data_IF_424480223256
#
_entry.id   IF_424480223256
#
_cell.length_a   1.000
_cell.length_b   1.000
_cell.length_c   1.000
_cell.angle_alpha   90.00
_cell.angle_beta   90.00
_cell.angle_gamma   90.00
#
_symmetry.space_group_name_H-M   'P 1'
#
loop_
_entity.id
_entity.type
_entity.pdbx_description
1 polymer ?
#
# COMPACT_ATOMS: atom_id res chain seq x y z
N UNK A 1 -18.18 -14.21 -39.62
CA UNK A 1 -17.40 -13.68 -38.36
C UNK A 1 -17.94 -13.76 -36.76
N UNK A 2 -17.82 -14.33 -36.05
CA UNK A 2 -18.57 -14.68 -34.60
C UNK A 2 -18.14 -13.07 -33.37
N UNK A 3 -19.32 -12.50 -33.31
CA UNK A 3 -19.18 -11.16 -32.73
C UNK A 3 -18.08 -12.10 -30.99
N UNK A 4 -17.22 -11.64 -30.38
CA UNK A 4 -16.65 -12.21 -29.61
C UNK A 4 -17.03 -11.22 -28.36
N UNK A 5 -18.30 -11.19 -28.03
CA UNK A 5 -19.16 -11.01 -26.85
C UNK A 5 -17.95 -11.12 -26.02
N UNK A 6 -17.91 -9.55 -25.03
CA UNK A 6 -16.94 -9.64 -23.79
C UNK A 6 -17.22 -10.71 -22.88
N UNK A 7 -16.94 -11.43 -22.16
CA UNK A 7 -17.48 -12.33 -20.95
C UNK A 7 -17.42 -11.15 -19.80
N UNK A 8 -19.12 -10.56 -19.50
CA UNK A 8 -19.41 -10.08 -18.45
C UNK A 8 -18.43 -10.43 -17.26
N UNK A 9 -17.69 -9.97 -16.84
CA UNK A 9 -16.95 -10.04 -15.34
C UNK A 9 -15.45 -9.75 -15.94
N UNK A 10 -15.09 -9.69 -16.82
CA UNK A 10 -13.62 -9.13 -17.32
C UNK A 10 -13.06 -7.19 -17.31
N UNK A 11 -14.45 -7.15 -16.80
CA UNK A 11 -13.96 -5.10 -16.28
C UNK A 11 -13.50 -4.19 -15.43
N UNK A 12 -13.05 -3.36 -15.48
CA UNK A 12 -12.52 -3.04 -14.01
C UNK A 12 -12.86 -3.21 -13.14
N UNK A 13 -14.29 -2.25 -12.84
CA UNK A 13 -14.98 -2.69 -12.20
C UNK A 13 -15.43 -3.81 -11.29
N UNK A 14 -15.84 -4.49 -11.55
CA UNK A 14 -15.65 -5.90 -11.02
C UNK A 14 -14.76 -6.96 -10.14
N UNK A 15 -13.13 -6.31 -10.57
CA UNK A 15 -12.08 -6.35 -10.41
C UNK A 15 -11.61 -5.42 -8.99
N UNK A 16 -11.83 -4.37 -9.12
CA UNK A 16 -12.04 -3.57 -7.87
C UNK A 16 -12.85 -4.09 -6.65
N UNK A 17 -14.00 -4.21 -7.19
CA UNK A 17 -15.53 -4.77 -5.79
C UNK A 17 -14.74 -5.50 -5.33
N UNK A 18 -14.42 -7.16 -6.62
CA UNK A 18 -13.56 -7.83 -5.69
C UNK A 18 -12.13 -8.10 -4.70
N UNK A 19 -11.38 -7.26 -4.86
CA UNK A 19 -10.02 -6.90 -4.39
C UNK A 19 -10.73 -5.61 -3.48
N UNK A 20 -11.65 -5.17 -3.54
CA UNK A 20 -11.74 -4.11 -2.01
C UNK A 20 -12.75 -4.74 -0.74
N UNK A 21 -13.25 -6.14 -1.43
CA UNK A 21 -14.20 -6.95 -0.58
C UNK A 21 -13.21 -7.71 -0.24
N UNK A 22 -11.69 -8.02 -0.45
CA UNK A 22 -11.02 -8.78 0.49
C UNK A 22 -10.97 -9.03 2.06
N UNK A 23 -11.02 -10.13 2.72
CA UNK A 23 -11.33 -10.16 4.11
C UNK A 23 -9.83 -9.43 4.30
N UNK A 24 -9.44 -9.27 5.59
CA UNK A 24 -8.58 -8.80 6.10
C UNK A 24 -7.24 -10.33 6.38
N UNK A 25 -6.17 -9.18 5.24
CA UNK A 25 -5.13 -10.39 5.04
C UNK A 25 -4.92 -11.06 4.17
N UNK A 26 -5.75 -11.33 3.45
CA UNK A 26 -6.62 -12.41 2.10
C UNK A 26 -6.20 -11.36 0.77
N UNK A 27 -6.00 -10.13 0.99
CA UNK A 27 -6.07 -9.37 -0.22
C UNK A 27 -5.28 -9.80 -1.13
N UNK A 28 -3.83 -10.02 -1.25
CA UNK A 28 -2.69 -11.09 -2.07
C UNK A 28 -3.43 -12.15 -2.63
N UNK A 29 -4.29 -13.19 -2.05
CA UNK A 29 -4.91 -14.59 -2.16
C UNK A 29 -5.90 -14.30 -2.92
N UNK A 30 -6.72 -13.21 -2.71
CA UNK A 30 -8.00 -12.91 -3.50
C UNK A 30 -7.69 -12.42 -4.71
N UNK A 31 -6.38 -11.45 -4.99
CA UNK A 31 -5.19 -10.82 -6.44
C UNK A 31 -5.20 -11.94 -7.30
N UNK A 32 -5.07 -12.93 -6.25
CA UNK A 32 -4.09 -13.88 -7.15
C UNK A 32 -5.05 -14.72 -8.22
N UNK A 33 -6.54 -15.32 -7.29
CA UNK A 33 -7.23 -16.45 -7.99
C UNK A 33 -8.09 -14.94 -9.10
N UNK A 34 -8.19 -13.55 -8.24
CA UNK A 34 -8.59 -12.75 -10.11
C UNK A 34 -8.38 -13.09 -10.95
N UNK A 35 -6.47 -12.78 -10.55
CA UNK A 35 -5.41 -12.71 -12.07
C UNK A 35 -5.69 -14.35 -12.42
N UNK A 36 -6.15 -15.16 -11.82
CA UNK A 36 -6.04 -17.01 -12.17
C UNK A 36 -7.36 -16.76 -13.39
N UNK A 37 -8.78 -16.06 -12.83
CA UNK A 37 -10.10 -15.98 -13.84
C UNK A 37 -10.22 -15.21 -15.03
N UNK A 38 -9.07 -13.99 -15.09
CA UNK A 38 -9.14 -13.31 -15.85
C UNK A 38 -7.98 -13.87 -17.02
N UNK A 39 -6.99 -14.74 -16.80
CA UNK A 39 -5.70 -15.28 -17.25
C UNK A 39 -4.71 -14.06 -17.67
N UNK A 40 -4.10 -14.59 -19.20
CA UNK A 40 -2.44 -13.94 -19.69
C UNK A 40 -2.90 -12.49 -20.21
N UNK A 41 -4.21 -12.40 -20.31
CA UNK A 41 -4.84 -10.95 -20.92
C UNK A 41 -4.32 -9.56 -19.78
N UNK A 42 -3.16 -9.23 -19.86
CA UNK A 42 -2.99 -8.39 -18.82
C UNK A 42 -3.45 -6.96 -19.09
N UNK A 43 -4.47 -6.78 -19.57
CA UNK A 43 -5.24 -5.46 -19.76
C UNK A 43 -5.32 -4.73 -18.58
N UNK A 44 -6.50 -3.68 -18.52
CA UNK A 44 -6.45 -2.61 -17.13
C UNK A 44 -5.99 -3.11 -16.03
N UNK A 45 -6.31 -4.34 -15.79
CA UNK A 45 -5.71 -4.71 -13.87
C UNK A 45 -4.29 -3.93 -13.23
N UNK A 46 -3.13 -3.79 -14.18
CA UNK A 46 -2.18 -3.67 -13.63
C UNK A 46 -2.72 -2.39 -12.74
N UNK A 47 -2.92 -1.06 -13.17
CA UNK A 47 -3.54 0.14 -12.42
C UNK A 47 -4.61 0.02 -11.77
N UNK A 48 -5.68 -1.08 -11.72
CA UNK A 48 -7.00 -0.96 -11.48
C UNK A 48 -6.26 -1.85 -10.15
N UNK A 49 -5.56 -2.70 -10.14
CA UNK A 49 -5.10 -3.33 -9.05
C UNK A 49 -4.64 -2.43 -7.92
N UNK A 50 -3.04 -1.53 -8.70
CA UNK A 50 -2.59 -1.11 -7.54
C UNK A 50 -3.78 -0.06 -6.92
N UNK A 51 -4.49 0.62 -7.60
CA UNK A 51 -5.34 1.11 -7.18
C UNK A 51 -6.02 0.55 -5.82
N UNK A 52 -6.80 -0.66 -5.99
CA UNK A 52 -7.61 -1.11 -4.88
C UNK A 52 -7.02 -1.23 -3.69
N UNK A 53 -5.51 -1.90 -4.05
CA UNK A 53 -4.76 -2.31 -2.82
C UNK A 53 -4.19 -0.96 -2.57
N UNK A 54 -4.23 0.21 -2.80
CA UNK A 54 -4.00 1.65 -1.73
C UNK A 54 -5.59 1.11 -1.17
N UNK A 55 -6.25 1.09 -1.72
CA UNK A 55 -7.63 1.77 -0.88
C UNK A 55 -8.00 0.46 -0.13
N UNK A 56 -7.72 -0.62 -0.19
CA UNK A 56 -8.05 -1.20 1.32
C UNK A 56 -6.96 -1.40 2.10
N UNK A 57 -5.51 -1.08 1.83
CA UNK A 57 -4.50 -1.14 2.49
C UNK A 57 -4.57 -0.02 3.68
N UNK A 58 -5.13 1.04 2.94
CA UNK A 58 -5.59 2.14 3.66
C UNK A 58 -6.87 2.11 4.66
N UNK A 59 -8.05 1.76 4.20
CA UNK A 59 -9.24 1.63 4.89
C UNK A 59 -9.20 0.11 5.96
N UNK A 60 -8.47 -0.60 5.73
CA UNK A 60 -8.30 -1.66 6.81
C UNK A 60 -6.82 -1.23 7.76
N UNK A 61 -6.63 -0.31 7.69
CA UNK A 61 -5.14 0.39 8.45
C UNK A 61 -4.02 -0.61 8.52
N UNK A 62 -3.70 -1.15 7.54
CA UNK A 62 -2.30 -2.35 7.63
C UNK A 62 -1.10 -1.98 8.29
N UNK A 63 -1.05 -2.54 9.44
CA UNK A 63 0.27 -2.16 10.13
C UNK A 63 1.97 -3.20 9.05
N UNK A 64 2.55 -2.14 8.58
CA UNK A 64 3.66 -2.83 8.19
C UNK A 64 4.91 -2.19 9.05
N UNK A 65 5.65 -3.39 8.78
CA UNK A 65 6.90 -3.71 9.04
C UNK A 65 7.72 -2.39 8.70
N UNK A 66 8.75 -1.34 9.37
CA UNK A 66 9.54 -0.88 8.49
C UNK A 66 10.96 -1.28 8.67
N UNK A 67 11.60 -1.19 7.18
CA UNK A 67 12.93 -2.06 7.68
C UNK A 67 14.16 -1.14 8.46
N UNK A 68 14.83 -1.99 9.18
CA UNK A 68 16.14 -1.68 9.98
C UNK A 68 15.66 -1.08 11.15
N UNK A 69 13.88 -1.12 11.85
CA UNK A 69 13.57 -0.84 13.20
C UNK A 69 12.70 -2.30 13.13
N UNK A 70 12.42 -1.84 14.93
CA UNK A 70 11.36 -3.10 15.59
C UNK A 70 9.88 -2.44 15.66
N UNK A 71 9.79 -1.48 15.32
CA UNK A 71 8.16 -0.86 14.94
C UNK A 71 7.53 -1.47 13.55
N UNK A 72 6.63 -0.74 13.84
CA UNK A 72 5.63 -0.50 12.32
C UNK A 72 5.10 0.38 11.91
N UNK A 73 4.54 0.38 11.14
CA UNK A 73 3.75 1.71 10.46
C UNK A 73 2.72 1.94 10.04
N UNK A 74 1.27 2.81 10.64
CA UNK A 74 -0.06 2.18 9.74
C UNK A 74 0.07 2.94 8.74
N UNK A 75 -0.64 2.39 7.62
CA UNK A 75 -0.94 2.52 6.18
C UNK A 75 -2.53 3.26 6.24
N UNK A 76 -3.11 4.12 7.04
CA UNK A 76 -4.36 5.46 6.54
C UNK A 76 -4.29 6.53 5.76
N UNK A 77 -5.56 6.35 5.45
CA UNK A 77 -5.72 8.25 4.78
C UNK A 77 -5.51 9.41 5.65
N UNK A 78 -5.76 9.31 6.83
CA UNK A 78 -5.06 10.41 7.72
C UNK A 78 -3.84 10.39 7.94
N UNK A 79 -2.72 9.47 8.03
CA UNK A 79 -1.26 9.70 7.60
C UNK A 79 -1.19 9.83 5.95
N UNK A 80 -1.13 9.89 5.09
CA UNK A 80 -1.21 10.65 3.30
C UNK A 80 -0.59 11.46 3.32
N UNK A 81 0.22 11.61 2.78
CA UNK A 81 1.17 12.87 2.86
C UNK A 81 0.69 13.52 1.91
N UNK A 82 0.65 14.88 1.88
CA UNK A 82 0.35 16.13 0.91
C UNK A 82 0.94 15.64 -0.63
N UNK A 83 0.00 15.39 -1.93
CA UNK A 83 0.58 15.18 -3.26
C UNK A 83 -0.15 13.51 -3.14
N UNK A 84 -0.81 13.28 -2.62
CA UNK A 84 -1.15 11.96 -2.91
C UNK A 84 0.33 10.72 -3.33
N UNK A 85 -0.39 9.64 -3.72
CA UNK A 85 0.79 8.70 -4.08
C UNK A 85 1.11 7.65 -2.96
N UNK A 86 2.32 7.05 -2.25
CA UNK A 86 2.34 5.81 -1.69
C UNK A 86 3.46 6.51 -0.35
N UNK A 87 3.03 7.60 0.45
CA UNK A 87 3.90 8.14 1.15
C UNK A 87 3.04 8.31 2.60
N UNK A 88 3.61 8.25 3.37
CA UNK A 88 2.41 7.63 5.13
C UNK A 88 3.51 8.11 5.82
N UNK A 89 2.77 9.43 7.15
CA UNK A 89 3.08 9.48 8.63
C UNK A 89 3.24 8.53 9.32
N UNK A 90 4.54 8.20 9.68
CA UNK A 90 4.44 7.51 10.83
C UNK A 90 4.97 8.67 12.24
N UNK A 91 4.26 9.41 12.75
CA UNK A 91 4.04 10.57 13.57
C UNK A 91 4.52 10.23 14.93
N UNK A 92 4.79 8.83 15.62
CA UNK A 92 5.27 8.22 16.64
C UNK A 92 6.49 7.82 16.42
N UNK A 93 7.09 8.27 14.96
CA UNK A 93 8.98 8.11 15.04
C UNK A 93 9.02 9.16 14.58
N UNK A 94 8.54 9.97 14.17
CA UNK A 94 9.00 11.31 13.56
C UNK A 94 9.61 11.12 11.95
N UNK A 95 8.73 10.00 11.21
CA UNK A 95 9.12 9.45 9.88
C UNK A 95 8.01 9.77 9.29
N UNK A 96 8.09 9.74 7.76
CA UNK A 96 7.43 9.32 6.20
C UNK A 96 8.15 7.79 5.78
N UNK A 97 7.18 7.26 5.62
CA UNK A 97 7.43 5.61 5.38
C UNK A 97 6.88 5.97 3.68
N UNK A 98 7.69 5.50 2.70
CA UNK A 98 7.17 5.00 1.76
C UNK A 98 6.64 3.25 1.55
N UNK A 99 5.87 3.15 0.57
CA UNK A 99 4.57 2.24 1.18
C UNK A 99 4.89 1.47 -0.66
N UNK A 100 5.44 0.25 -0.90
CA UNK A 100 4.73 -0.54 -1.96
C UNK A 100 3.14 -1.32 -1.85
N UNK A 101 2.47 -0.81 -2.24
CA UNK A 101 0.88 -1.34 -1.59
C UNK A 101 0.77 -2.75 -2.38
N UNK A 102 1.28 -3.43 -3.47
CA UNK A 102 0.88 -4.43 -3.96
C UNK A 102 1.54 -5.58 -3.16
N UNK A 103 3.12 -5.20 -3.25
CA UNK A 103 4.15 -6.22 -1.86
C UNK A 103 3.51 -5.73 -0.62
N UNK A 104 2.15 -5.21 0.02
CA UNK A 104 2.50 -4.60 1.17
C UNK A 104 3.63 -4.93 2.56
N UNK A 105 4.71 -3.72 1.51
CA UNK A 105 5.77 -3.24 2.01
C UNK A 105 6.48 -2.34 2.19
N UNK A 106 6.85 -1.49 3.18
CA UNK A 106 7.86 -0.19 3.74
C UNK A 106 9.14 -0.12 2.54
N UNK A 107 9.01 0.01 1.41
CA UNK A 107 9.76 0.36 0.34
C UNK A 107 11.03 1.40 0.69
N UNK A 108 10.35 2.34 0.95
CA UNK A 108 11.85 3.52 1.91
C UNK A 108 11.36 4.17 2.94
N UNK A 109 12.10 4.69 3.73
CA UNK A 109 11.54 5.67 4.45
C UNK A 109 12.64 6.82 4.95
N UNK A 110 11.84 7.96 5.46
CA UNK A 110 13.17 9.22 5.63
C UNK A 110 12.24 9.92 6.68
N UNK A 111 13.05 10.73 7.26
CA UNK A 111 12.96 11.45 8.38
C UNK A 111 12.01 13.05 8.12
N UNK A 112 11.01 13.28 8.64
CA UNK A 112 10.09 14.70 8.68
C UNK A 112 10.95 16.03 8.69
N UNK A 113 10.77 16.42 7.54
CA UNK A 113 11.66 17.66 7.84
C UNK A 113 11.65 18.56 8.55
N UNK A 114 12.69 18.82 9.81
CA UNK A 114 11.73 19.87 10.94
C UNK A 114 12.54 18.58 12.28
N UNK A 115 12.83 17.74 12.12
CA UNK A 115 13.02 17.33 12.97
C UNK A 115 14.72 16.94 13.07
N UNK A 116 15.32 17.85 13.69
CA UNK A 116 16.51 18.07 13.98
C UNK A 116 16.52 17.27 15.30
N UNK A 117 16.49 16.18 15.18
CA UNK A 117 16.73 14.94 16.44
C UNK A 117 17.76 16.35 17.22
N UNK A 118 17.69 17.31 18.04
CA UNK A 118 19.10 17.27 19.24
C UNK A 118 19.46 15.87 19.57
N UNK A 119 20.42 15.18 18.99
CA UNK A 119 21.38 14.26 19.82
C UNK A 119 22.36 15.01 20.18
N UNK A 120 22.26 15.92 21.35
CA UNK A 120 23.18 16.87 22.08
C UNK A 120 23.36 15.78 23.26
N UNK A 121 24.35 14.38 23.02
CA UNK A 121 24.95 13.91 24.15
C UNK A 121 26.18 15.18 24.12
N UNK A 122 25.87 15.52 25.95
CA UNK A 122 27.12 16.79 26.12
C UNK A 122 28.37 16.13 26.27
N UNK A 123 29.35 16.53 26.29
CA UNK A 123 30.91 15.59 26.87
C UNK A 123 30.59 15.57 28.48
N UNK A 124 30.63 14.02 28.82
CA UNK A 124 30.51 14.02 30.33
C UNK A 124 32.77 14.31 30.45
N UNK A 125 32.72 15.33 30.89
CA UNK A 125 33.79 15.66 31.83
C UNK A 125 33.86 14.95 32.84
N UNK A 126 34.98 14.45 32.47
CA UNK A 126 36.06 13.53 33.45
C UNK A 126 36.71 14.57 34.41
#
# INVERSE_FOLDING_TARGET
>A
RARRTAMPGRDAATVRELLAQAPPGELRNVASDVRALLGDEQGPLGEVAAEAFKAHNEEQMVALEVPGSAHKALVCASGAQPGGGCEYLDAAHGRVVTVDHVKQSVSDSRAVAGDEAGGGEGPVAG
#
